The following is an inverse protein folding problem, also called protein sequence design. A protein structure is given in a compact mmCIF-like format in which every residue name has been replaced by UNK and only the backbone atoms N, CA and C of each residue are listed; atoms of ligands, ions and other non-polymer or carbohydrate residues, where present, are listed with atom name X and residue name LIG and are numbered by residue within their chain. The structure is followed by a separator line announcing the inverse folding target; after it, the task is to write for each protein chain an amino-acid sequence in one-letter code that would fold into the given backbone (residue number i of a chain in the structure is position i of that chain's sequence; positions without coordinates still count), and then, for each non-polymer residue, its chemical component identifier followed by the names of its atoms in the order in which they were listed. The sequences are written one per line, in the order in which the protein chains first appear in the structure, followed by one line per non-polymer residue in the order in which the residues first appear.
data_IF_821991578385
#
_entry.id   IF_821991578385
#
_cell.length_a   1.000
_cell.length_b   1.000
_cell.length_c   1.000
_cell.angle_alpha   90.00
_cell.angle_beta   90.00
_cell.angle_gamma   90.00
#
_symmetry.space_group_name_H-M   'P 1'
#
loop_
_entity.id
_entity.type
_entity.pdbx_description
1 polymer ?
#
# COMPACT_ATOMS: atom_id res chain seq x y z
N UNK A 1 -34.82 15.99 -40.71
CA UNK A 1 -34.63 14.73 -40.24
C UNK A 1 -32.54 14.50 -40.55
N UNK A 2 -32.78 14.97 -39.65
CA UNK A 2 -30.70 14.98 -39.31
C UNK A 2 -30.31 13.81 -39.09
N UNK A 3 -30.28 12.86 -39.71
CA UNK A 3 -28.56 11.76 -38.95
C UNK A 3 -27.51 12.09 -39.26
N UNK A 4 -27.31 12.05 -37.96
CA UNK A 4 -25.78 12.86 -38.03
C UNK A 4 -25.19 12.44 -36.22
N UNK A 5 -25.21 11.29 -35.54
CA UNK A 5 -25.05 11.20 -34.48
C UNK A 5 -24.50 9.49 -34.47
N UNK A 6 -23.67 8.84 -35.04
CA UNK A 6 -22.76 7.50 -35.26
C UNK A 6 -21.69 7.75 -34.94
N UNK A 7 -20.94 8.90 -36.05
CA UNK A 7 -19.58 8.50 -36.21
C UNK A 7 -18.83 9.10 -35.32
N UNK A 8 -19.25 9.68 -33.80
CA UNK A 8 -18.31 10.66 -33.56
C UNK A 8 -17.59 9.27 -32.03
N UNK A 9 -18.65 8.75 -31.73
CA UNK A 9 -18.00 7.25 -31.24
C UNK A 9 -16.66 6.74 -31.40
N UNK A 10 -16.39 6.17 -32.50
CA UNK A 10 -14.93 5.63 -32.49
C UNK A 10 -14.03 6.78 -32.83
N UNK A 11 -14.42 8.04 -32.91
CA UNK A 11 -13.58 9.23 -32.76
C UNK A 11 -12.64 9.51 -31.32
N UNK A 12 -14.19 9.01 -30.61
CA UNK A 12 -13.54 9.73 -28.94
C UNK A 12 -12.53 8.45 -28.22
N UNK A 13 -12.89 6.80 -28.78
CA UNK A 13 -12.38 5.57 -28.43
C UNK A 13 -11.11 5.22 -28.93
N UNK A 14 -10.87 5.93 -29.87
CA UNK A 14 -9.33 5.73 -30.43
C UNK A 14 -8.06 6.86 -29.72
N UNK A 15 -8.50 7.74 -29.29
CA UNK A 15 -7.49 8.66 -28.77
C UNK A 15 -7.23 7.84 -26.92
N UNK A 16 -8.18 7.50 -26.47
CA UNK A 16 -8.19 6.75 -25.19
C UNK A 16 -7.46 5.20 -25.15
N UNK A 17 -7.19 4.53 -26.67
CA UNK A 17 -6.47 3.54 -26.41
C UNK A 17 -5.32 3.85 -27.06
N UNK A 18 -4.93 5.21 -27.73
CA UNK A 18 -3.64 5.85 -28.22
C UNK A 18 -2.69 6.46 -26.92
N UNK A 19 -3.12 6.51 -25.62
CA UNK A 19 -2.88 6.94 -24.55
C UNK A 19 -2.31 6.14 -23.04
N UNK A 20 -1.62 5.09 -24.21
CA UNK A 20 -1.40 3.76 -23.43
C UNK A 20 0.37 3.86 -22.61
N UNK A 21 0.98 4.47 -22.95
CA UNK A 21 2.32 4.78 -22.73
C UNK A 21 2.27 6.05 -21.52
N UNK A 22 1.56 6.69 -21.23
CA UNK A 22 1.62 7.16 -19.82
C UNK A 22 1.63 6.36 -18.32
N UNK A 23 1.38 4.92 -18.58
CA UNK A 23 0.47 4.30 -17.37
C UNK A 23 1.91 3.71 -16.72
N UNK A 24 2.12 4.39 -15.45
CA UNK A 24 2.46 3.86 -14.22
C UNK A 24 2.74 2.34 -14.95
N UNK A 25 4.50 1.82 -14.87
CA UNK A 25 4.99 0.88 -14.98
C UNK A 25 5.54 0.18 -13.84
N UNK A 26 5.36 0.89 -12.65
CA UNK A 26 6.44 0.53 -11.42
C UNK A 26 5.11 0.22 -10.20
N UNK A 27 4.66 -1.10 -10.62
CA UNK A 27 3.99 -1.61 -9.42
C UNK A 27 4.04 -3.41 -9.28
N UNK A 28 4.73 -3.73 -8.31
CA UNK A 28 4.64 -5.52 -7.95
C UNK A 28 3.19 -5.41 -7.62
N UNK A 29 2.20 -4.91 -7.53
CA UNK A 29 1.31 -4.95 -7.38
C UNK A 29 0.22 -4.37 -7.45
N UNK A 30 -0.94 -4.72 -9.03
CA UNK A 30 -1.61 -4.40 -9.74
C UNK A 30 -2.65 -3.54 -9.17
N UNK A 31 -3.07 -2.27 -8.59
CA UNK A 31 -4.19 -2.08 -7.72
C UNK A 31 -4.05 -0.51 -8.29
N UNK A 32 -5.18 0.06 -9.17
CA UNK A 32 -5.89 0.94 -9.41
C UNK A 32 -5.20 2.38 -9.85
N UNK A 33 -6.11 2.93 -10.58
CA UNK A 33 -5.26 4.12 -11.93
C UNK A 33 -4.50 5.31 -11.22
N UNK A 34 -4.89 6.14 -11.87
CA UNK A 34 -3.92 7.58 -12.50
C UNK A 34 -3.54 8.01 -10.88
N UNK A 35 -2.51 7.80 -10.23
CA UNK A 35 -1.71 8.01 -8.73
C UNK A 35 -1.90 9.24 -8.82
N UNK A 36 -2.13 9.61 -7.70
CA UNK A 36 -2.43 11.38 -7.08
C UNK A 36 -0.94 11.02 -6.59
N UNK A 37 -0.64 12.47 -6.67
CA UNK A 37 1.04 12.97 -6.43
C UNK A 37 1.24 12.29 -5.14
N UNK A 38 0.05 12.34 -4.11
CA UNK A 38 0.13 11.42 -2.38
C UNK A 38 0.08 10.63 -2.07
N UNK A 39 -0.30 9.60 -2.97
CA UNK A 39 -0.49 8.03 -3.00
C UNK A 39 0.53 7.40 -2.29
N UNK A 40 0.26 6.72 -0.84
CA UNK A 40 0.96 5.78 -0.23
C UNK A 40 0.04 4.53 -0.49
N UNK A 41 1.26 3.22 -0.71
CA UNK A 41 0.54 2.15 -0.27
C UNK A 41 1.46 1.46 0.80
N UNK A 42 0.81 0.45 1.89
CA UNK A 42 1.52 -0.03 2.60
C UNK A 42 1.10 -1.48 2.66
N UNK A 43 2.14 -2.22 2.84
CA UNK A 43 2.30 -3.77 2.22
C UNK A 43 3.15 -4.41 3.51
N UNK A 44 2.80 -6.05 3.91
CA UNK A 44 3.84 -6.48 4.86
C UNK A 44 5.37 -7.10 3.68
N UNK A 45 6.09 -6.89 4.41
CA UNK A 45 7.55 -7.60 3.83
C UNK A 45 8.35 -8.19 5.11
N UNK A 46 9.23 -8.95 4.76
CA UNK A 46 10.34 -9.51 5.37
C UNK A 46 11.77 -8.89 4.96
N UNK A 47 12.59 -8.92 6.22
CA UNK A 47 14.21 -8.65 5.79
C UNK A 47 14.94 -9.89 6.39
N UNK A 48 14.33 -11.20 5.73
CA UNK A 48 14.97 -12.23 5.50
C UNK A 48 16.68 -12.04 5.05
N UNK A 49 17.00 -11.35 4.42
CA UNK A 49 18.40 -11.17 3.59
C UNK A 49 19.11 -9.99 3.90
N UNK A 50 18.48 -8.83 3.97
CA UNK A 50 19.20 -7.25 4.26
C UNK A 50 18.01 -6.52 5.02
N UNK A 51 18.41 -5.63 6.25
CA UNK A 51 17.58 -4.29 6.41
C UNK A 51 16.85 -3.61 5.41
N UNK A 52 18.12 -3.39 4.61
CA UNK A 52 17.75 -1.93 3.48
C UNK A 52 16.93 -2.57 2.26
N UNK A 53 16.36 -4.34 2.22
CA UNK A 53 15.69 -4.39 1.33
C UNK A 53 14.84 -5.44 1.75
N UNK A 54 13.44 -4.35 1.83
CA UNK A 54 12.60 -5.38 2.80
C UNK A 54 11.88 -6.18 1.15
N UNK A 55 11.65 -7.66 1.41
CA UNK A 55 11.39 -8.58 0.22
C UNK A 55 9.66 -8.39 0.52
N UNK A 56 9.21 -8.28 -0.62
CA UNK A 56 7.55 -8.23 0.06
C UNK A 56 6.65 -9.40 -0.30
N UNK A 57 6.14 -9.59 0.69
CA UNK A 57 5.02 -10.89 0.89
C UNK A 57 3.79 -11.09 0.91
N UNK A 58 3.54 -12.39 0.01
CA UNK A 58 2.01 -12.35 -0.22
C UNK A 58 1.04 -12.70 0.93
N UNK A 59 0.67 -11.68 1.46
CA UNK A 59 0.05 -12.06 2.62
C UNK A 59 -0.97 -12.01 2.55
N UNK A 60 -1.78 -11.80 1.01
CA UNK A 60 -3.33 -12.75 0.70
C UNK A 60 -3.42 -13.79 1.04
N UNK A 61 -2.31 -14.75 0.72
CA UNK A 61 -2.21 -16.32 0.74
C UNK A 61 -2.17 -16.45 1.96
N UNK A 62 -1.47 -15.47 3.17
CA UNK A 62 -0.78 -16.14 4.34
C UNK A 62 -2.08 -15.67 5.27
N UNK A 63 -2.80 -14.49 5.04
CA UNK A 63 -3.60 -14.12 5.94
C UNK A 63 -5.02 -13.82 5.55
N UNK A 64 -5.00 -13.50 4.27
CA UNK A 64 -6.24 -13.26 3.42
C UNK A 64 -6.48 -11.93 3.81
N UNK A 65 -5.45 -10.87 3.91
CA UNK A 65 -5.61 -9.25 3.78
C UNK A 65 -5.03 -8.54 2.74
N UNK A 66 -5.40 -8.39 2.16
CA UNK A 66 -5.00 -7.02 1.10
C UNK A 66 -4.31 -5.93 1.74
N UNK A 67 -3.55 -5.34 0.64
CA UNK A 67 -2.74 -3.95 0.88
C UNK A 67 -3.67 -2.99 1.59
N UNK A 68 -4.70 -2.57 0.58
CA UNK A 68 -5.46 -1.61 1.10
C UNK A 68 -5.98 -1.89 2.11
N UNK A 69 -6.44 -3.17 2.93
CA UNK A 69 -6.94 -3.60 4.23
C UNK A 69 -6.02 -3.24 5.20
N UNK A 70 -4.70 -3.82 4.84
CA UNK A 70 -3.43 -3.53 5.90
C UNK A 70 -3.51 -1.84 6.32
N UNK A 71 -3.28 -0.97 4.95
CA UNK A 71 -3.53 0.85 5.12
C UNK A 71 -4.97 0.81 5.92
N UNK A 72 -5.86 0.36 5.89
CA UNK A 72 -7.14 0.80 6.26
C UNK A 72 -6.74 0.15 8.02
N UNK A 73 -6.17 -0.67 8.67
CA UNK A 73 -5.92 -1.82 9.75
C UNK A 73 -4.85 -0.30 10.01
N UNK A 74 -3.82 -0.46 9.65
CA UNK A 74 -2.79 0.78 10.49
C UNK A 74 -3.25 1.76 10.68
N UNK A 75 -4.32 3.12 10.08
CA UNK A 75 -5.12 4.09 10.11
C UNK A 75 -6.19 4.04 11.07
N UNK A 76 -6.27 2.99 11.30
CA UNK A 76 -7.25 2.88 12.76
C UNK A 76 -6.82 2.70 13.74
N UNK A 77 -5.48 1.78 13.48
CA UNK A 77 -4.83 1.63 15.26
C UNK A 77 -3.91 2.46 15.51
N UNK A 78 -3.50 3.38 14.59
CA UNK A 78 -2.46 5.10 14.64
C UNK A 78 -3.69 5.84 15.71
N UNK A 79 -4.60 5.28 14.81
CA UNK A 79 -6.12 6.64 15.30
C UNK A 79 -6.61 6.37 16.78
N UNK A 80 -6.65 5.09 17.09
CA UNK A 80 -7.27 4.41 18.56
C UNK A 80 -5.81 5.00 19.30
N UNK A 81 -4.57 4.42 18.90
CA UNK A 81 -4.13 5.43 19.97
C UNK A 81 -3.41 6.25 19.86
N UNK A 82 -3.75 7.67 19.09
CA UNK A 82 -3.40 9.05 19.15
C UNK A 82 -4.50 9.46 19.52
N UNK A 83 -5.87 9.19 19.37
CA UNK A 83 -6.82 9.26 20.40
C UNK A 83 -6.76 9.24 21.94
N UNK A 84 -6.22 8.02 22.17
CA UNK A 84 -6.34 7.85 23.69
C UNK A 84 -5.03 8.25 24.50
N UNK A 85 -3.96 9.03 23.41
CA UNK A 85 -3.14 9.81 23.90
C UNK A 85 -3.38 11.34 23.81
N UNK A 86 -4.33 11.97 23.19
CA UNK A 86 -5.01 12.97 23.00
C UNK A 86 -3.46 13.73 21.97
N UNK A 87 -3.22 12.92 20.93
CA UNK A 87 -2.32 13.49 20.29
C UNK A 87 -2.87 13.57 18.76
N UNK A 88 -2.43 14.16 17.33
CA UNK A 88 -2.73 14.15 16.37
C UNK A 88 -1.83 12.62 16.18
N UNK A 89 -2.62 11.53 14.92
CA UNK A 89 -1.55 10.68 14.55
C UNK A 89 -0.13 10.83 13.55
N UNK A 90 -0.25 12.49 13.22
CA UNK A 90 1.34 12.71 12.64
C UNK A 90 2.49 12.99 13.68
N UNK A 91 1.72 13.01 15.08
CA UNK A 91 2.20 13.29 16.31
C UNK A 91 2.90 12.25 17.26
N UNK A 92 2.88 10.85 16.26
CA UNK A 92 3.03 9.63 16.97
C UNK A 92 4.72 9.50 17.19
N UNK A 93 5.29 9.22 18.01
CA UNK A 93 6.61 9.10 18.27
C UNK A 93 6.67 7.63 17.79
N UNK A 94 8.09 7.02 17.18
CA UNK A 94 8.16 5.84 16.68
C UNK A 94 7.98 4.72 17.78
N UNK A 95 8.35 4.85 18.87
CA UNK A 95 8.22 4.07 19.96
C UNK A 95 6.50 3.70 19.78
N UNK A 96 5.56 4.49 19.52
CA UNK A 96 4.30 4.64 19.47
C UNK A 96 3.71 3.90 18.18
N UNK A 97 4.37 4.21 17.19
CA UNK A 97 4.39 3.86 16.03
C UNK A 97 4.69 1.77 16.24
N UNK A 98 5.56 1.36 16.57
CA UNK A 98 6.13 0.04 16.92
C UNK A 98 4.74 -0.49 17.32
N UNK A 99 4.44 0.13 19.08
CA UNK A 99 3.56 -0.33 19.46
C UNK A 99 2.06 -0.52 18.67
N UNK A 100 1.88 0.24 17.56
CA UNK A 100 0.90 0.24 16.51
C UNK A 100 1.03 -1.35 16.12
N UNK A 101 2.56 -1.30 15.02
CA UNK A 101 3.07 -2.36 14.76
C UNK A 101 2.63 -3.43 15.19
N UNK A 102 3.11 -3.95 16.99
CA UNK A 102 3.02 -4.55 17.43
C UNK A 102 1.49 -5.26 17.67
N UNK A 103 0.43 -4.50 17.54
CA UNK A 103 -0.72 -4.70 17.69
C UNK A 103 -1.42 -5.44 16.49
N UNK A 104 -1.21 -4.74 15.53
CA UNK A 104 -1.49 -5.32 14.11
C UNK A 104 -1.08 -6.57 13.38
N UNK A 105 0.55 -7.15 14.26
CA UNK A 105 1.71 -8.48 14.28
C UNK A 105 0.46 -9.19 14.46
N UNK A 106 0.29 -8.65 15.78
CA UNK A 106 -0.42 -9.94 16.62
C UNK A 106 -1.72 -10.74 16.30
N UNK A 107 -2.49 -9.46 15.26
CA UNK A 107 -3.90 -9.88 14.91
C UNK A 107 -3.75 -10.79 13.26
N UNK A 108 -2.39 -10.43 12.51
CA UNK A 108 -2.09 -11.23 11.53
C UNK A 108 -1.57 -12.31 11.55
N UNK A 109 -1.02 -12.67 12.97
CA UNK A 109 -0.56 -14.01 13.31
C UNK A 109 -2.00 -14.77 13.81
N UNK A 110 -2.77 -13.98 14.23
CA UNK A 110 -4.30 -14.67 14.56
C UNK A 110 -5.11 -15.27 13.20
N UNK A 111 -5.08 -14.26 12.13
CA UNK A 111 -5.76 -14.62 10.78
C UNK A 111 -4.43 -15.45 10.16
N UNK A 112 -3.43 -15.48 10.24
CA UNK A 112 -2.74 -16.86 9.71
C UNK A 112 -2.75 -18.03 10.20
N UNK A 113 -3.19 -17.97 11.60
CA UNK A 113 -3.53 -19.16 12.28
C UNK A 113 -4.95 -19.91 11.79
N UNK A 114 -5.97 -18.97 11.86
CA UNK A 114 -6.81 -19.53 11.45
C UNK A 114 -6.95 -20.07 10.07
N UNK A 115 -5.97 -19.71 9.07
CA UNK A 115 -6.35 -20.28 7.64
C UNK A 115 -4.78 -21.62 7.63
N UNK A 116 -4.11 -22.12 8.83
CA UNK A 116 -3.42 -23.02 9.21
C UNK A 116 -2.12 -22.72 8.51
N UNK A 117 -1.97 -21.19 8.48
CA UNK A 117 -0.71 -20.44 7.91
C UNK A 117 0.12 -19.93 8.93
N UNK A 118 1.42 -20.20 8.90
CA UNK A 118 2.39 -19.17 9.55
C UNK A 118 3.37 -17.78 9.45
N UNK A 119 3.03 -16.97 10.22
CA UNK A 119 3.67 -15.70 9.29
C UNK A 119 5.16 -16.02 9.94
N UNK A 120 5.83 -15.28 8.72
CA UNK A 120 7.73 -15.14 9.53
C UNK A 120 7.93 -14.76 10.26
N UNK A 121 9.35 -14.33 11.11
CA UNK A 121 9.45 -14.27 12.53
C UNK A 121 10.07 -12.86 12.23
N UNK A 122 10.81 -12.05 10.94
CA UNK A 122 11.30 -10.97 10.60
C UNK A 122 9.89 -10.75 9.93
N UNK A 123 8.94 -9.76 10.54
CA UNK A 123 7.96 -9.04 9.74
C UNK A 123 8.50 -7.45 9.90
N UNK A 124 8.07 -6.42 8.33
CA UNK A 124 7.98 -5.36 8.74
C UNK A 124 6.68 -5.20 7.89
N UNK A 125 6.30 -3.64 8.26
CA UNK A 125 5.23 -2.98 7.36
C UNK A 125 5.88 -2.02 7.18
N UNK A 126 5.52 -2.11 5.61
CA UNK A 126 6.32 -0.93 4.80
C UNK A 126 5.16 -0.14 4.08
N UNK A 127 5.90 1.49 4.36
CA UNK A 127 4.59 2.60 3.71
C UNK A 127 5.40 2.60 2.25
N UNK A 128 5.16 2.33 1.07
CA UNK A 128 5.76 3.26 -0.20
C UNK A 128 4.82 4.45 -0.28
N UNK A 129 5.85 5.72 -0.24
CA UNK A 129 5.22 6.85 -1.16
C UNK A 129 6.08 6.73 -2.70
N UNK A 130 4.79 7.43 -2.97
CA UNK A 130 4.71 7.24 -4.84
C UNK A 130 4.99 9.10 -4.71
N UNK A 131 6.00 9.64 -5.41
CA UNK A 131 6.47 10.90 -5.99
C UNK A 131 6.48 10.91 -7.90
N UNK A 132 5.43 11.80 -8.27
CA UNK A 132 5.69 12.06 -9.55
C UNK A 132 7.07 12.96 -9.71
N UNK A 133 8.27 12.81 -10.61
CA UNK A 133 9.31 13.75 -10.65
C UNK A 133 9.11 14.39 -11.63
N UNK A 134 8.94 15.34 -12.10
CA UNK A 134 9.00 16.34 -13.60
C UNK A 134 9.95 15.63 -14.59
N UNK A 135 9.47 15.29 -15.51
CA UNK A 135 10.58 15.00 -16.62
C UNK A 135 11.40 13.67 -16.14
N UNK A 136 11.25 13.03 -14.95
CA UNK A 136 11.83 11.80 -14.89
C UNK A 136 10.70 10.62 -14.30
N UNK A 137 9.69 10.65 -14.94
CA UNK A 137 8.62 9.88 -14.62
C UNK A 137 8.52 9.56 -12.84
N UNK A 138 7.67 8.51 -12.21
CA UNK A 138 7.04 8.04 -11.07
C UNK A 138 8.48 7.29 -10.35
N UNK A 139 9.20 7.55 -9.24
CA UNK A 139 9.74 7.02 -8.37
C UNK A 139 9.16 6.39 -7.01
N UNK A 140 9.04 5.36 -6.62
CA UNK A 140 8.54 4.50 -5.06
C UNK A 140 10.02 4.68 -3.98
N UNK A 141 9.73 5.35 -3.10
CA UNK A 141 10.48 5.11 -2.18
C UNK A 141 9.54 4.68 -0.84
N UNK A 142 10.40 3.17 -0.12
CA UNK A 142 10.13 2.22 0.78
C UNK A 142 10.39 3.14 1.92
N UNK A 143 9.35 3.09 3.40
CA UNK A 143 9.75 3.70 4.41
C UNK A 143 8.67 2.63 5.32
N UNK A 144 10.03 2.01 6.56
CA UNK A 144 9.41 0.95 7.15
C UNK A 144 8.53 1.78 8.51
N UNK A 145 7.54 1.69 8.90
CA UNK A 145 6.67 1.95 9.57
C UNK A 145 6.72 1.26 10.92
N UNK A 146 6.65 -0.15 10.80
CA UNK A 146 7.14 -0.95 12.49
C UNK A 146 7.38 -2.25 11.94
N UNK A 147 8.55 -3.11 12.26
CA UNK A 147 8.98 -4.05 12.49
C UNK A 147 9.13 -5.47 13.67
N UNK A 148 9.37 -6.15 13.24
CA UNK A 148 9.05 -7.26 14.51
C UNK A 148 10.57 -7.59 14.87
N UNK A 149 11.26 -7.77 15.81
CA UNK A 149 12.33 -7.82 15.95
C UNK A 149 12.67 -9.27 15.87
#
# INVERSE_FOLDING_TARGET
KTRRSFFVLPVLVAPSLLSRDDYYPLSWFPMYGDPDEKESFQYLATFEDSPEQPVPLKIRDLTGLTAPKVKKMWNRYSGDLAEALKKDKSDLTPEERNEVGRQMFAEFDKMAAQRAQTLPANLAIIEVLIEENPGKGWTETPHVLASRP
#
